data_IF_191356653854
#
_entry.id   IF_191356653854
#
_cell.length_a   1.000
_cell.length_b   1.000
_cell.length_c   1.000
_cell.angle_alpha   90.00
_cell.angle_beta   90.00
_cell.angle_gamma   90.00
#
_symmetry.space_group_name_H-M   'P 1'
#
loop_
_entity.id
_entity.type
_entity.pdbx_description
1 polymer ?
#
# COMPACT_ATOMS: atom_id res chain seq x y z
N UNK A 1 -0.11 -12.87 -10.48
CA UNK A 1 -0.74 -12.50 -9.01
C UNK A 1 0.57 -12.29 -7.79
N UNK A 2 0.37 -10.51 -7.33
CA UNK A 2 1.17 -10.18 -6.47
C UNK A 2 0.02 -10.94 -5.48
N UNK A 3 1.72 -11.25 -4.35
CA UNK A 3 1.27 -12.19 -3.28
C UNK A 3 0.78 -11.03 -1.99
N UNK A 4 -0.54 -11.40 -1.35
CA UNK A 4 -0.44 -10.75 -0.38
C UNK A 4 0.54 -10.20 0.76
N UNK A 5 1.60 -11.51 0.64
CA UNK A 5 2.17 -11.31 1.76
C UNK A 5 3.23 -10.47 1.71
N UNK A 6 4.11 -9.75 0.53
CA UNK A 6 4.68 -8.49 0.20
C UNK A 6 3.86 -7.41 0.53
N UNK A 7 2.33 -7.06 0.23
CA UNK A 7 1.89 -5.98 0.91
C UNK A 7 2.16 -5.81 2.38
N UNK A 8 1.59 -6.92 3.10
CA UNK A 8 1.84 -7.03 4.31
C UNK A 8 3.36 -6.36 4.81
N UNK A 9 4.41 -6.98 4.08
CA UNK A 9 5.93 -6.22 4.77
C UNK A 9 6.07 -4.61 4.05
N UNK A 10 5.02 -4.79 2.79
CA UNK A 10 5.77 -3.27 2.74
C UNK A 10 4.93 -2.00 3.50
N UNK A 11 3.55 -2.62 4.12
CA UNK A 11 2.99 -1.82 5.18
C UNK A 11 3.73 -1.38 6.80
N UNK A 12 4.35 -3.51 7.18
CA UNK A 12 4.92 -2.62 8.31
C UNK A 12 6.53 -2.18 8.13
N UNK A 13 7.14 -1.85 6.98
CA UNK A 13 8.11 -1.55 7.09
C UNK A 13 7.67 0.17 7.13
N UNK A 14 6.36 0.31 6.47
CA UNK A 14 5.93 1.91 6.59
C UNK A 14 5.99 2.53 7.60
N UNK A 15 5.25 1.12 8.38
CA UNK A 15 4.74 1.57 9.92
C UNK A 15 6.25 1.97 10.55
N UNK A 16 7.34 0.65 10.57
CA UNK A 16 8.13 0.62 11.35
C UNK A 16 9.34 1.87 11.16
N UNK A 17 9.42 2.80 10.22
CA UNK A 17 10.02 3.97 9.72
C UNK A 17 9.32 5.12 10.47
N UNK A 18 7.87 5.08 10.14
CA UNK A 18 7.36 6.23 10.76
C UNK A 18 7.53 5.92 12.14
N UNK A 19 7.13 4.92 12.56
CA UNK A 19 7.34 4.83 14.95
C UNK A 19 9.09 5.28 14.43
N UNK A 20 9.89 5.27 13.75
CA UNK A 20 11.16 5.18 14.05
C UNK A 20 11.63 7.24 13.85
N UNK A 21 10.87 7.76 13.12
CA UNK A 21 10.52 8.98 13.03
C UNK A 21 9.97 10.03 13.97
N UNK A 22 9.63 9.61 14.33
CA UNK A 22 8.58 9.90 15.30
C UNK A 22 8.80 9.88 16.91
N UNK A 23 9.43 8.75 17.40
CA UNK A 23 9.88 8.60 18.48
C UNK A 23 11.55 9.22 18.50
N UNK A 24 12.16 9.09 17.18
CA UNK A 24 13.81 9.62 16.89
C UNK A 24 14.04 11.04 17.43
N UNK A 25 15.50 11.32 18.00
CA UNK A 25 15.76 12.65 17.61
C UNK A 25 16.48 12.98 16.44
N UNK A 26 16.00 13.59 15.99
CA UNK A 26 16.11 13.66 14.51
C UNK A 26 16.25 15.18 14.00
N UNK A 27 17.27 15.65 13.55
CA UNK A 27 16.88 17.18 13.52
C UNK A 27 15.83 17.46 12.41
N UNK A 28 15.36 18.56 12.39
CA UNK A 28 14.00 19.06 12.31
C UNK A 28 13.99 18.64 10.06
N UNK A 29 14.95 19.14 9.41
CA UNK A 29 15.37 18.72 8.14
C UNK A 29 15.21 16.97 7.89
N UNK A 30 15.77 16.25 8.63
CA UNK A 30 16.14 15.09 8.69
C UNK A 30 14.43 14.58 8.82
N UNK A 31 13.88 14.50 9.38
CA UNK A 31 12.14 14.67 10.10
C UNK A 31 11.23 14.73 8.79
N UNK A 32 11.38 15.99 8.09
CA UNK A 32 10.85 16.33 7.34
C UNK A 32 11.20 15.56 6.20
N UNK A 33 12.45 15.19 5.59
CA UNK A 33 12.80 14.44 4.60
C UNK A 33 11.99 12.99 4.76
N UNK A 34 12.64 12.43 6.03
CA UNK A 34 11.80 10.98 6.08
C UNK A 34 10.66 10.98 6.15
N UNK A 35 9.42 11.96 6.12
CA UNK A 35 8.15 12.06 5.80
C UNK A 35 7.59 11.97 4.67
N UNK A 36 8.37 12.99 3.93
CA UNK A 36 7.95 12.60 2.51
C UNK A 36 8.58 11.25 1.75
N UNK A 37 9.77 10.63 2.57
CA UNK A 37 9.62 9.33 1.97
C UNK A 37 8.67 8.22 2.55
N UNK A 38 8.30 8.34 3.99
CA UNK A 38 7.09 7.68 4.17
C UNK A 38 5.73 8.12 3.34
N UNK A 39 5.42 8.87 2.98
CA UNK A 39 4.58 9.67 2.27
C UNK A 39 4.42 8.90 0.50
N UNK A 40 5.84 9.10 0.20
CA UNK A 40 5.91 8.84 -1.22
C UNK A 40 5.71 6.94 -1.45
N UNK A 41 6.63 6.41 -0.20
CA UNK A 41 6.19 4.44 0.05
C UNK A 41 4.85 4.35 0.11
N UNK A 42 3.69 5.42 0.90
CA UNK A 42 2.83 4.66 1.02
C UNK A 42 1.86 4.77 -0.52
N UNK A 43 2.08 6.36 -0.85
CA UNK A 43 1.54 6.48 -2.52
C UNK A 43 1.69 5.30 -3.51
N UNK A 44 2.96 4.70 -3.55
CA UNK A 44 3.24 3.58 -4.28
C UNK A 44 2.65 2.34 -4.15
N UNK A 45 2.61 2.10 -2.76
CA UNK A 45 1.92 0.90 -2.04
C UNK A 45 0.43 1.35 -2.42
N UNK A 46 -0.14 2.19 -2.39
CA UNK A 46 -1.90 2.75 -2.41
C UNK A 46 -1.56 2.07 -4.71
N UNK A 47 -0.67 2.81 -5.46
CA UNK A 47 -1.01 2.84 -6.72
C UNK A 47 -0.79 1.06 -7.24
N UNK A 48 0.08 0.34 -6.28
CA UNK A 48 0.41 -0.84 -6.51
C UNK A 48 -1.44 -2.14 -6.08
N UNK A 49 -1.69 -1.64 -4.92
CA UNK A 49 -3.07 -2.20 -4.29
C UNK A 49 -4.08 -1.79 -5.68
N UNK A 50 -4.34 -0.44 -5.82
CA UNK A 50 -5.33 0.01 -7.21
C UNK A 50 -5.13 -0.78 -8.46
N UNK A 51 -3.75 -1.46 -8.64
CA UNK A 51 -3.64 -2.05 -10.09
C UNK A 51 -3.85 -3.37 -9.97
N UNK A 52 -3.63 -4.40 -8.26
CA UNK A 52 -4.28 -5.30 -8.75
C UNK A 52 -5.96 -5.43 -8.44
N UNK A 53 -6.40 -4.91 -8.21
CA UNK A 53 -7.81 -4.63 -7.86
C UNK A 53 -8.54 -4.17 -9.61
N UNK A 54 -8.16 -3.93 -10.14
CA UNK A 54 -8.01 -3.58 -12.03
C UNK A 54 -7.80 -4.76 -12.55
N UNK A 55 -7.34 -5.90 -11.99
CA UNK A 55 -6.73 -6.40 -12.28
C UNK A 55 -7.23 -8.06 -12.50
N UNK A 56 -8.35 -8.05 -10.89
CA UNK A 56 -9.05 -9.06 -11.07
C UNK A 56 -10.52 -8.90 -11.77
N UNK A 57 -10.66 -9.81 -12.78
CA UNK A 57 -11.75 -9.62 -13.62
C UNK A 57 -13.24 -10.57 -12.87
N UNK A 58 -12.89 -11.03 -11.65
CA UNK A 58 -13.76 -11.97 -10.91
C UNK A 58 -15.05 -10.80 -10.69
N UNK A 59 -15.47 -9.85 -11.41
CA UNK A 59 -16.62 -9.31 -10.90
C UNK A 59 -17.38 -9.08 -12.43
N UNK A 60 -17.21 -10.35 -12.74
CA UNK A 60 -17.79 -10.45 -14.31
C UNK A 60 -18.82 -11.84 -14.16
N UNK A 61 -19.24 -12.40 -12.80
CA UNK A 61 -20.43 -13.08 -12.43
C UNK A 61 -21.58 -12.87 -13.10
N UNK A 62 -21.76 -11.94 -14.21
CA UNK A 62 -23.14 -11.81 -15.11
C UNK A 62 -23.89 -13.16 -15.16
N UNK A 63 -24.73 -13.48 -14.18
CA UNK A 63 -25.58 -14.84 -13.79
C UNK A 63 -26.63 -14.52 -15.08
N UNK A 64 -26.09 -15.21 -16.45
CA UNK A 64 -26.57 -15.30 -17.74
C UNK A 64 -26.89 -16.88 -17.67
N UNK A 65 -28.11 -17.34 -17.27
CA UNK A 65 -28.57 -18.59 -17.81
C UNK A 65 -29.52 -18.81 -16.83
N UNK A 66 -30.08 -18.48 -15.79
CA UNK A 66 -31.52 -18.95 -15.13
C UNK A 66 -32.31 -18.03 -15.39
N UNK A 67 -33.41 -17.75 -16.62
CA UNK A 67 -34.60 -17.30 -16.18
C UNK A 67 -35.34 -18.25 -17.62
N UNK A 68 -36.00 -19.09 -17.70
CA UNK A 68 -37.14 -19.41 -18.61
C UNK A 68 -36.88 -19.88 -20.19
#
# INVERSE_FOLDING_TARGET
MRDPFYDVIAVQRIELVTRLVLMGRCEPADRDLALDWVSELSADLLEQLRATDKQNPQSGGSDSGLLQ
#
